data_IF_720274063916
#
_entry.id   IF_720274063916
#
_cell.length_a   1.000
_cell.length_b   1.000
_cell.length_c   1.000
_cell.angle_alpha   90.00
_cell.angle_beta   90.00
_cell.angle_gamma   90.00
#
_symmetry.space_group_name_H-M   'P 1'
#
loop_
_entity.id
_entity.type
_entity.pdbx_description
1 polymer ?
#
# COMPACT_ATOMS: atom_id res chain seq x y z
N UNK A 1 29.02 -5.29 -15.92
CA UNK A 1 28.65 -4.60 -14.81
C UNK A 1 29.26 -5.49 -13.85
N UNK A 2 30.22 -4.98 -12.87
CA UNK A 2 30.18 -5.55 -11.33
C UNK A 2 29.25 -5.22 -10.87
N UNK A 3 29.07 -6.16 -10.09
CA UNK A 3 27.37 -6.17 -8.77
C UNK A 3 28.54 -6.01 -7.95
N UNK A 4 28.27 -4.91 -7.26
CA UNK A 4 29.23 -4.56 -5.82
C UNK A 4 28.62 -5.71 -4.86
N UNK A 5 29.11 -6.38 -4.26
CA UNK A 5 28.19 -7.26 -3.07
C UNK A 5 27.54 -6.64 -1.74
N UNK A 6 26.35 -7.00 -1.71
CA UNK A 6 25.62 -6.37 -0.77
C UNK A 6 26.45 -6.55 0.59
N UNK A 7 26.75 -5.59 1.14
CA UNK A 7 27.27 -5.19 2.43
C UNK A 7 26.26 -5.01 4.09
N UNK A 8 26.14 -6.39 4.47
CA UNK A 8 25.29 -6.27 5.45
C UNK A 8 25.33 -4.99 6.64
N UNK A 9 24.36 -4.24 6.72
CA UNK A 9 24.57 -3.55 8.13
C UNK A 9 24.70 -3.89 9.26
N UNK A 10 25.80 -3.87 9.95
CA UNK A 10 25.79 -5.01 11.22
C UNK A 10 25.76 -4.32 12.51
N UNK A 11 25.97 -2.91 12.51
CA UNK A 11 25.61 -1.65 13.43
C UNK A 11 24.43 -1.95 14.30
N UNK A 12 24.06 -2.20 15.29
CA UNK A 12 23.16 -2.43 16.05
C UNK A 12 22.31 -0.84 16.27
N UNK A 13 23.33 0.30 16.12
CA UNK A 13 22.66 1.51 16.27
C UNK A 13 21.89 1.90 15.08
N UNK A 14 23.22 1.73 13.93
CA UNK A 14 22.60 1.58 12.57
C UNK A 14 21.21 1.14 12.52
N UNK A 15 20.52 -0.29 12.53
CA UNK A 15 19.67 -1.15 12.81
C UNK A 15 18.55 -0.35 13.33
N UNK A 16 18.83 0.13 14.91
CA UNK A 16 17.91 0.51 15.64
C UNK A 16 17.47 1.85 15.14
N UNK A 17 17.95 2.75 14.43
CA UNK A 17 18.01 3.95 14.02
C UNK A 17 17.08 3.78 12.64
N UNK A 18 17.37 2.88 11.91
CA UNK A 18 16.36 2.35 10.59
C UNK A 18 14.62 1.89 11.16
N UNK A 19 14.68 1.13 11.91
CA UNK A 19 13.88 0.74 12.29
C UNK A 19 12.50 1.76 13.02
N UNK A 20 12.96 2.71 13.49
CA UNK A 20 12.45 3.94 14.06
C UNK A 20 12.10 4.44 13.16
N UNK A 21 12.92 4.95 11.81
CA UNK A 21 12.64 5.34 10.52
C UNK A 21 11.34 4.74 10.00
N UNK A 22 11.53 3.77 9.85
CA UNK A 22 10.16 2.55 9.20
C UNK A 22 8.80 3.12 10.33
N UNK A 23 8.87 3.06 11.29
CA UNK A 23 7.80 2.97 12.09
C UNK A 23 7.18 4.50 11.84
N UNK A 24 8.30 5.49 11.83
CA UNK A 24 7.34 6.64 11.30
C UNK A 24 6.99 6.73 10.48
N UNK A 25 7.70 6.29 9.01
CA UNK A 25 7.05 6.35 7.93
C UNK A 25 5.76 5.96 7.68
N UNK A 26 5.61 4.59 8.19
CA UNK A 26 4.46 3.33 8.19
C UNK A 26 3.44 5.08 8.92
N UNK A 27 3.61 5.30 10.18
CA UNK A 27 2.54 6.38 10.64
C UNK A 27 1.94 6.98 9.68
N UNK A 28 2.79 7.53 9.39
CA UNK A 28 3.17 8.65 8.18
C UNK A 28 1.76 8.56 6.96
N UNK A 29 2.59 7.26 6.69
CA UNK A 29 1.93 6.48 5.44
C UNK A 29 0.29 6.06 5.60
N UNK A 30 -0.09 5.72 6.81
CA UNK A 30 -0.91 4.92 7.14
C UNK A 30 -2.57 6.48 7.66
N UNK A 31 -1.88 8.05 8.15
CA UNK A 31 -2.63 8.67 8.10
C UNK A 31 -3.03 9.72 7.04
N UNK A 32 -2.32 9.26 6.13
CA UNK A 32 -1.77 9.83 4.19
C UNK A 32 -3.15 9.33 3.39
N UNK A 33 -3.10 7.79 3.88
CA UNK A 33 -4.07 6.97 3.25
C UNK A 33 -5.47 6.77 3.99
N UNK A 34 -5.63 7.21 5.15
CA UNK A 34 -6.91 7.29 5.66
C UNK A 34 -7.66 9.28 5.33
N UNK A 35 -6.84 9.83 5.37
CA UNK A 35 -7.22 11.46 4.62
C UNK A 35 -7.60 11.18 3.23
N UNK A 36 -6.70 10.43 2.29
CA UNK A 36 -7.10 9.94 0.97
C UNK A 36 -8.50 9.68 0.59
N UNK A 37 -8.58 8.58 1.78
CA UNK A 37 -9.97 7.70 1.94
C UNK A 37 -11.37 8.89 2.15
N UNK A 38 -10.99 9.90 3.16
CA UNK A 38 -11.75 10.77 3.49
C UNK A 38 -12.42 12.02 2.47
N UNK A 39 -11.14 12.11 1.60
CA UNK A 39 -11.60 12.94 0.48
C UNK A 39 -11.77 12.05 -1.15
N UNK A 40 -12.30 10.90 -0.79
CA UNK A 40 -12.61 10.02 -1.85
C UNK A 40 -11.52 9.86 -2.90
N UNK A 41 -9.96 10.53 -2.64
CA UNK A 41 -8.68 9.88 -3.27
C UNK A 41 -8.59 8.62 -2.76
N UNK A 42 -8.26 8.21 -4.41
CA UNK A 42 -7.66 6.35 -4.29
C UNK A 42 -5.63 6.54 -3.93
N UNK A 43 -6.21 5.48 -2.98
CA UNK A 43 -4.42 4.96 -2.67
C UNK A 43 -3.94 3.86 -3.54
N UNK A 44 -2.46 4.42 -4.04
CA UNK A 44 -2.00 3.01 -5.18
C UNK A 44 -1.18 2.47 -4.20
N UNK A 45 -0.59 1.22 -4.48
CA UNK A 45 0.05 0.53 -3.94
C UNK A 45 0.59 -0.04 -5.37
N UNK A 46 2.03 -0.96 -5.10
CA UNK A 46 2.50 -1.75 -5.78
C UNK A 46 2.66 -3.14 -5.45
N UNK A 47 1.85 -4.07 -5.87
CA UNK A 47 1.22 -5.47 -5.75
C UNK A 47 1.81 -6.23 -7.00
N UNK A 48 3.26 -7.48 -6.59
CA UNK A 48 3.57 -8.21 -7.38
C UNK A 48 3.98 -7.50 -8.83
N UNK A 49 4.64 -6.09 -8.41
CA UNK A 49 5.27 -4.88 -9.42
C UNK A 49 3.85 -4.52 -10.18
N UNK A 50 2.75 -5.09 -10.01
CA UNK A 50 1.45 -3.78 -10.45
C UNK A 50 1.04 -2.98 -9.91
N UNK A 51 0.48 -2.22 -10.62
CA UNK A 51 0.26 -0.60 -9.93
C UNK A 51 -1.59 -0.96 -10.00
N UNK A 52 -2.17 -0.88 -8.43
CA UNK A 52 -3.35 -1.12 -7.50
C UNK A 52 -3.81 -0.24 -7.21
N UNK A 53 -4.92 0.03 -7.36
CA UNK A 53 -5.81 1.04 -6.58
C UNK A 53 -6.56 0.80 -5.30
N UNK A 54 -7.31 0.91 -4.19
CA UNK A 54 -8.25 0.76 -3.55
C UNK A 54 -9.41 1.32 -3.64
N UNK A 55 -9.75 2.19 -4.64
CA UNK A 55 -11.17 2.37 -5.58
C UNK A 55 -11.72 1.48 -6.33
N UNK A 56 -10.94 0.56 -6.40
CA UNK A 56 -11.56 -0.54 -7.91
C UNK A 56 -12.55 -1.44 -7.05
N UNK A 57 -12.24 -1.87 -5.83
CA UNK A 57 -13.25 -2.53 -5.11
C UNK A 57 -14.50 -2.00 -4.83
N UNK A 58 -15.28 -0.47 -4.85
CA UNK A 58 -16.36 0.00 -5.09
C UNK A 58 -17.31 0.09 -6.36
N UNK A 59 -16.32 -0.15 -7.50
CA UNK A 59 -16.93 -0.12 -8.62
C UNK A 59 -16.88 -1.53 -9.20
N UNK A 60 -16.05 -2.24 -8.63
CA UNK A 60 -16.46 -3.71 -8.91
C UNK A 60 -17.74 -4.63 -8.55
N UNK A 61 -17.47 -4.38 -7.19
CA UNK A 61 -18.74 -4.36 -5.95
C UNK A 61 -20.34 -4.28 -6.44
N UNK A 62 -20.45 -2.87 -6.69
CA UNK A 62 -21.83 -2.56 -7.22
C UNK A 62 -21.81 -3.27 -9.08
N UNK A 63 -21.34 -3.54 -9.56
CA UNK A 63 -21.54 -4.47 -11.11
C UNK A 63 -21.70 -5.51 -10.16
N UNK A 64 -21.27 -6.19 -9.36
CA UNK A 64 -22.11 -7.50 -9.47
C UNK A 64 -23.21 -7.91 -8.50
N UNK A 65 -23.53 -6.67 -7.55
CA UNK A 65 -24.52 -7.12 -7.00
C UNK A 65 -25.93 -6.45 -8.08
N UNK A 66 -25.83 -6.13 -9.46
CA UNK A 66 -26.79 -5.50 -10.16
C UNK A 66 -27.26 -6.70 -11.00
N UNK A 67 -26.37 -8.06 -10.91
CA UNK A 67 -26.64 -9.16 -11.57
C UNK A 67 -27.20 -10.15 -11.33
N UNK A 68 -27.73 -10.39 -9.83
CA UNK A 68 -28.47 -11.19 -8.95
C UNK A 68 -29.37 -11.58 -8.64
N UNK A 69 -30.69 -10.89 -9.55
CA UNK A 69 -32.01 -10.33 -8.75
C UNK A 69 -33.15 -9.87 -10.14
N UNK A 70 -33.24 -10.47 -11.29
CA UNK A 70 -34.34 -11.07 -11.39
C UNK A 70 -34.74 -12.05 -12.56
N UNK A 71 -35.25 -12.70 -11.92
CA UNK A 71 -35.82 -14.37 -12.05
C UNK A 71 -36.91 -14.20 -11.41
N UNK A 72 -38.72 -14.26 -11.14
CA UNK A 72 -39.21 -14.46 -12.41
C UNK A 72 -40.25 -15.47 -11.11
#
# INVERSE_FOLDING_TARGET
MSNSPFEPVTDPEAFRRAVQMLAIGNVAAHRAQVLNQSLGIPNHYSIGGRMVSDRGRDDERSADESNGGRNA
#
